data_IF_965924925854
#
_entry.id   IF_965924925854
#
_cell.length_a   1.000
_cell.length_b   1.000
_cell.length_c   1.000
_cell.angle_alpha   90.00
_cell.angle_beta   90.00
_cell.angle_gamma   90.00
#
_symmetry.space_group_name_H-M   'P 1'
#
loop_
_entity.id
_entity.type
_entity.pdbx_description
1 polymer ?
#
# COMPACT_ATOMS: atom_id res chain seq x y z
N UNK A 1 -14.79 2.13 -13.39
CA UNK A 1 -15.20 0.83 -13.00
C UNK A 1 -15.15 1.64 -11.39
N UNK A 2 -16.60 2.08 -11.11
CA UNK A 2 -16.86 3.06 -10.04
C UNK A 2 -17.43 2.64 -8.68
N UNK A 3 -17.75 0.74 -8.84
CA UNK A 3 -18.16 -0.25 -7.46
C UNK A 3 -17.49 -1.14 -7.49
N UNK A 4 -16.44 -1.41 -6.97
CA UNK A 4 -15.75 -2.99 -6.54
C UNK A 4 -16.44 -4.03 -6.54
N UNK A 5 -17.31 -4.12 -5.40
CA UNK A 5 -17.77 -4.94 -5.13
C UNK A 5 -19.14 -4.26 -3.88
N UNK A 6 -20.26 -5.00 -4.01
CA UNK A 6 -21.32 -4.93 -2.97
C UNK A 6 -21.45 -5.57 -1.77
N UNK A 7 -20.08 -6.22 -1.44
CA UNK A 7 -19.97 -6.84 -0.15
C UNK A 7 -18.92 -5.33 0.95
N UNK A 8 -18.69 -4.20 -0.16
CA UNK A 8 -18.08 -3.26 1.38
C UNK A 8 -19.36 -2.06 1.65
N UNK A 9 -20.69 -2.05 1.55
CA UNK A 9 -21.53 -1.97 2.14
C UNK A 9 -22.63 -2.87 1.59
N UNK A 10 -23.53 -3.19 3.57
CA UNK A 10 -24.67 -3.93 3.15
C UNK A 10 -26.15 -3.37 2.95
N UNK A 11 -26.06 -1.97 3.13
CA UNK A 11 -27.18 -1.06 3.45
C UNK A 11 -27.30 -0.06 1.89
N UNK A 12 -26.74 -0.51 0.83
CA UNK A 12 -27.22 0.32 -0.40
C UNK A 12 -25.71 1.22 -0.73
N UNK A 13 -25.07 1.99 0.73
CA UNK A 13 -23.93 2.75 0.37
C UNK A 13 -22.80 2.14 -0.16
N UNK A 14 -22.31 3.15 -0.55
CA UNK A 14 -20.80 3.07 -1.44
C UNK A 14 -19.80 3.27 -0.25
N UNK A 15 -18.89 2.31 -0.42
CA UNK A 15 -17.83 2.89 0.15
C UNK A 15 -16.58 3.69 -0.41
N UNK A 16 -16.47 4.55 -0.01
CA UNK A 16 -15.14 5.35 -1.06
C UNK A 16 -13.73 5.64 0.08
N UNK A 17 -12.69 5.16 -0.50
CA UNK A 17 -11.30 4.65 0.04
C UNK A 17 -10.44 5.88 -0.63
N UNK A 18 -9.77 6.54 0.01
CA UNK A 18 -8.87 7.48 -0.28
C UNK A 18 -7.29 7.58 0.09
N UNK A 19 -6.87 7.79 -0.84
CA UNK A 19 -5.55 7.33 0.12
C UNK A 19 -4.32 9.27 -0.67
N UNK A 20 -3.71 9.84 0.56
CA UNK A 20 -3.31 11.23 0.89
C UNK A 20 -1.82 11.01 1.27
N UNK A 21 -1.41 11.65 0.29
CA UNK A 21 0.23 11.14 -0.13
C UNK A 21 0.53 12.88 0.67
N UNK A 22 1.87 12.44 1.64
CA UNK A 22 2.51 13.43 2.82
C UNK A 22 1.93 12.60 4.06
N UNK A 23 2.90 13.72 5.07
CA UNK A 23 2.45 13.47 6.82
C UNK A 23 1.42 14.64 6.83
N UNK A 24 0.01 14.34 7.36
CA UNK A 24 -0.83 15.03 7.77
C UNK A 24 -1.05 14.56 9.52
N UNK A 25 -0.01 14.23 10.34
CA UNK A 25 -0.27 13.51 11.62
C UNK A 25 -0.16 14.86 12.81
N UNK A 26 0.23 15.81 12.15
CA UNK A 26 0.28 17.34 12.98
C UNK A 26 -0.79 17.66 12.64
N UNK A 27 -2.16 17.40 11.43
CA UNK A 27 -3.02 18.49 11.61
C UNK A 27 -4.61 18.03 12.60
N UNK A 28 -5.34 18.66 12.55
CA UNK A 28 -6.44 18.39 13.27
C UNK A 28 -7.14 17.51 12.72
N UNK A 29 -7.95 16.46 12.68
CA UNK A 29 -8.58 15.35 11.41
C UNK A 29 -9.89 16.00 11.05
N UNK A 30 -10.50 16.98 11.55
CA UNK A 30 -12.02 17.58 11.36
C UNK A 30 -11.49 18.30 10.24
N UNK A 31 -9.95 19.29 10.32
CA UNK A 31 -9.61 20.12 9.59
C UNK A 31 -9.25 19.29 7.93
N UNK A 32 -8.24 18.31 8.39
CA UNK A 32 -8.10 17.53 7.34
C UNK A 32 -9.09 17.15 6.43
N UNK A 33 -10.21 16.20 7.61
CA UNK A 33 -11.28 15.73 6.47
C UNK A 33 -11.91 16.82 5.78
N UNK A 34 -12.15 18.00 6.16
CA UNK A 34 -12.60 19.32 5.45
C UNK A 34 -12.35 19.88 3.96
N UNK A 35 -10.71 19.98 4.26
CA UNK A 35 -9.50 20.24 2.73
C UNK A 35 -10.24 19.01 1.72
N UNK A 36 -10.16 17.92 2.36
CA UNK A 36 -10.17 16.29 1.42
C UNK A 36 -11.95 16.67 0.50
N UNK A 37 -12.80 16.99 1.48
CA UNK A 37 -14.00 16.92 1.13
C UNK A 37 -14.10 18.30 0.00
N UNK A 38 -13.46 19.50 0.88
CA UNK A 38 -13.40 20.68 -0.59
C UNK A 38 -12.65 20.64 -1.73
N UNK A 39 -11.63 20.00 -1.81
CA UNK A 39 -11.30 19.09 -2.98
C UNK A 39 -11.96 17.90 -3.95
N UNK A 40 -12.58 17.16 -3.40
CA UNK A 40 -13.25 16.21 -3.74
C UNK A 40 -14.81 16.93 -4.71
N UNK A 41 -15.14 17.82 -4.35
CA UNK A 41 -16.31 18.41 -4.49
C UNK A 41 -16.38 18.91 -5.75
N UNK A 42 -15.01 19.16 -6.17
CA UNK A 42 -15.09 19.39 -7.64
C UNK A 42 -15.04 18.77 -8.43
N UNK A 43 -15.00 17.23 -8.02
CA UNK A 43 -15.51 15.78 -9.17
C UNK A 43 -16.74 15.21 -8.96
N UNK A 44 -17.01 15.71 -7.21
CA UNK A 44 -18.28 14.91 -7.02
C UNK A 44 -18.92 15.86 -6.02
N UNK A 45 -19.59 16.55 -6.87
CA UNK A 45 -20.62 18.01 -5.76
C UNK A 45 -21.56 16.97 -4.22
N UNK A 46 -21.53 16.11 -4.39
CA UNK A 46 -22.61 15.43 -3.36
C UNK A 46 -21.72 14.95 -2.19
N UNK A 47 -20.15 15.32 -2.34
CA UNK A 47 -19.22 14.89 -1.41
C UNK A 47 -19.39 15.51 -0.52
N UNK A 48 -20.04 16.76 -0.17
CA UNK A 48 -20.64 17.36 1.29
C UNK A 48 -21.09 16.51 1.79
N UNK A 49 -22.02 15.47 1.34
CA UNK A 49 -23.24 14.41 2.50
C UNK A 49 -22.16 13.53 2.38
N UNK A 50 -20.94 13.45 2.30
CA UNK A 50 -20.44 11.99 2.82
C UNK A 50 -20.22 11.94 4.39
N UNK A 51 -20.54 11.05 4.48
CA UNK A 51 -19.90 10.38 6.03
C UNK A 51 -18.60 10.00 6.58
N UNK A 52 -17.62 10.33 6.90
CA UNK A 52 -16.35 9.88 7.28
C UNK A 52 -16.54 8.51 8.27
N UNK A 53 -15.58 7.23 7.89
CA UNK A 53 -15.84 6.35 8.70
C UNK A 53 -14.38 5.82 9.40
N UNK A 54 -13.05 6.48 8.76
CA UNK A 54 -11.91 6.61 9.56
C UNK A 54 -11.17 6.71 8.47
N UNK A 55 -10.20 7.69 9.54
CA UNK A 55 -8.60 7.59 8.80
C UNK A 55 -7.78 6.66 9.16
N UNK A 56 -6.97 6.52 8.52
CA UNK A 56 -5.84 5.63 9.24
C UNK A 56 -4.22 6.40 8.63
N UNK A 57 -3.55 6.32 9.81
CA UNK A 57 -1.89 7.69 9.07
C UNK A 57 -0.72 5.71 8.79
N UNK A 58 -0.63 5.50 7.98
CA UNK A 58 0.69 5.05 7.83
C UNK A 58 1.91 5.04 7.54
N UNK A 59 2.92 5.30 8.29
CA UNK A 59 4.27 6.15 8.23
C UNK A 59 4.57 5.61 7.38
N UNK A 60 5.18 4.33 6.96
CA UNK A 60 5.58 3.06 6.36
C UNK A 60 4.78 2.63 5.15
N UNK A 61 4.16 3.55 4.58
CA UNK A 61 3.08 3.30 3.21
C UNK A 61 3.41 2.38 2.21
N UNK A 62 4.71 3.14 1.83
CA UNK A 62 5.51 2.70 0.33
C UNK A 62 6.94 2.68 0.97
N UNK A 63 7.69 1.86 0.45
CA UNK A 63 9.51 1.08 0.36
C UNK A 63 9.65 2.68 -0.91
N UNK A 64 11.09 2.69 -0.57
CA UNK A 64 11.96 3.99 -1.13
C UNK A 64 11.61 3.20 -2.98
N UNK A 65 11.23 3.87 -3.86
CA UNK A 65 11.27 3.94 -4.99
C UNK A 65 11.46 4.39 -5.85
N UNK A 66 13.02 4.59 -5.64
CA UNK A 66 14.01 5.79 -6.14
C UNK A 66 14.80 4.59 -6.90
N UNK A 67 14.39 3.63 -6.86
CA UNK A 67 15.14 2.35 -7.54
C UNK A 67 14.26 1.07 -7.45
N UNK A 68 13.40 0.46 -8.70
CA UNK A 68 12.52 -0.55 -9.00
C UNK A 68 13.11 -1.58 -9.54
N UNK A 69 13.13 -2.31 -9.32
CA UNK A 69 13.46 -3.54 -9.83
C UNK A 69 12.22 -4.59 -10.00
N UNK A 70 12.11 -5.22 -11.31
CA UNK A 70 11.14 -6.40 -11.31
C UNK A 70 11.51 -8.17 -11.40
N UNK A 71 12.82 -8.27 -11.30
CA UNK A 71 13.44 -9.28 -10.80
C UNK A 71 14.89 -9.45 -10.49
N UNK A 72 15.40 -10.17 -9.39
CA UNK A 72 16.77 -10.09 -9.04
C UNK A 72 17.30 -11.44 -8.78
N UNK A 73 18.82 -11.49 -8.97
CA UNK A 73 19.44 -12.81 -9.25
C UNK A 73 19.26 -13.14 -7.85
N UNK A 74 19.30 -15.13 -7.68
CA UNK A 74 19.20 -15.34 -6.41
C UNK A 74 20.09 -14.77 -5.33
N UNK A 75 21.51 -14.36 -5.72
CA UNK A 75 22.54 -13.82 -5.05
C UNK A 75 22.04 -12.55 -3.97
N UNK A 76 21.35 -11.76 -4.54
CA UNK A 76 20.68 -10.31 -3.87
C UNK A 76 19.84 -10.80 -3.03
N UNK A 77 19.31 -11.93 -2.75
CA UNK A 77 18.26 -12.21 -1.44
C UNK A 77 19.12 -13.29 -0.66
N UNK A 78 20.36 -12.62 -0.14
CA UNK A 78 20.89 -13.48 0.62
C UNK A 78 22.25 -12.39 1.10
N UNK A 79 21.65 -12.04 2.58
CA UNK A 79 22.38 -10.41 3.10
C UNK A 79 23.37 -11.16 3.66
N UNK A 80 23.91 -12.58 4.07
CA UNK A 80 25.08 -13.49 4.64
C UNK A 80 24.81 -14.55 4.64
N UNK A 81 25.79 -15.25 5.46
CA UNK A 81 25.61 -16.87 5.47
C UNK A 81 24.31 -16.90 6.42
N UNK A 82 23.83 -18.35 6.10
CA UNK A 82 22.19 -18.21 6.73
C UNK A 82 21.13 -17.45 6.87
N UNK A 83 21.19 -16.25 6.24
CA UNK A 83 20.71 -15.33 6.29
C UNK A 83 20.08 -14.82 4.44
N UNK A 84 18.93 -14.60 4.51
CA UNK A 84 18.21 -13.93 3.59
C UNK A 84 17.30 -13.24 4.10
N UNK A 85 16.85 -12.61 2.50
CA UNK A 85 16.22 -11.27 2.55
C UNK A 85 14.97 -11.64 1.76
N UNK A 86 13.84 -10.81 2.41
CA UNK A 86 12.03 -10.91 0.97
C UNK A 86 11.54 -9.91 1.85
N UNK A 87 11.15 -9.24 0.81
CA UNK A 87 9.75 -8.09 0.91
C UNK A 87 9.16 -7.59 -0.08
N UNK A 88 8.41 -6.88 0.10
CA UNK A 88 8.05 -5.69 -1.00
C UNK A 88 8.86 -4.68 -1.21
N UNK A 89 9.97 -3.95 -0.40
CA UNK A 89 10.96 -3.58 -0.33
C UNK A 89 12.23 -3.94 -1.82
N UNK A 90 12.65 -4.94 -1.81
CA UNK A 90 13.44 -5.57 -2.90
C UNK A 90 13.19 -5.12 -4.31
N UNK A 91 11.71 -5.08 -4.93
CA UNK A 91 11.48 -5.44 -6.40
C UNK A 91 10.34 -4.20 -6.10
N UNK A 92 9.44 -4.42 -6.84
CA UNK A 92 8.28 -3.27 -7.77
C UNK A 92 7.52 -2.66 -6.56
N UNK A 93 7.83 -3.35 -4.85
CA UNK A 93 6.63 -2.36 -4.08
C UNK A 93 5.50 -3.57 -3.69
N UNK A 94 4.97 -3.49 -4.70
CA UNK A 94 3.91 -4.63 -4.70
C UNK A 94 3.68 -5.78 -3.51
N UNK A 95 2.15 -6.32 -3.49
CA UNK A 95 2.03 -7.46 -2.93
C UNK A 95 2.27 -8.55 -3.61
N UNK A 96 2.74 -9.06 -4.93
CA UNK A 96 2.88 -9.52 -6.05
C UNK A 96 4.54 -9.80 -5.93
N UNK A 97 4.92 -8.74 -5.67
CA UNK A 97 6.60 -8.21 -5.31
C UNK A 97 7.02 -8.94 -4.12
N UNK A 98 6.90 -8.66 -3.45
CA UNK A 98 6.93 -9.33 -2.05
C UNK A 98 6.48 -10.67 -2.09
N UNK A 99 5.47 -11.30 -2.31
CA UNK A 99 5.33 -12.85 -2.85
C UNK A 99 6.50 -13.31 -3.52
N UNK A 100 6.95 -12.65 -4.99
CA UNK A 100 7.74 -13.36 -5.43
C UNK A 100 9.19 -13.12 -5.13
N UNK A 101 9.81 -12.45 -4.26
CA UNK A 101 10.62 -12.29 -3.20
C UNK A 101 10.97 -13.55 -2.47
N UNK A 102 9.71 -13.39 -1.60
CA UNK A 102 9.28 -14.43 -0.49
C UNK A 102 9.51 -16.01 -1.13
N UNK A 103 9.09 -16.55 -1.73
CA UNK A 103 9.79 -17.33 -2.87
C UNK A 103 11.05 -17.41 -3.52
N UNK A 104 11.53 -16.68 -4.11
CA UNK A 104 12.54 -16.40 -4.76
C UNK A 104 13.87 -16.98 -3.55
N UNK A 105 13.52 -16.10 -1.92
CA UNK A 105 14.92 -16.28 -1.25
C UNK A 105 14.93 -17.81 -0.25
N UNK A 106 13.36 -18.22 -0.42
CA UNK A 106 12.97 -20.09 -0.02
C UNK A 106 13.84 -20.68 -0.99
N UNK A 107 14.04 -20.46 -2.41
CA UNK A 107 14.53 -20.84 -3.52
C UNK A 107 16.17 -21.03 -3.20
N UNK A 108 16.37 -19.88 -2.63
CA UNK A 108 17.79 -19.51 -2.36
C UNK A 108 18.21 -20.35 -1.58
N UNK A 109 17.63 -20.46 -0.21
CA UNK A 109 18.30 -21.15 1.11
C UNK A 109 18.35 -22.71 0.73
N UNK A 110 16.91 -23.14 0.18
CA UNK A 110 17.07 -24.45 -0.38
C UNK A 110 18.18 -25.09 -1.47
N UNK A 111 19.02 -24.13 -1.94
CA UNK A 111 20.59 -24.38 -3.16
C UNK A 111 21.65 -24.21 -2.16
N UNK A 112 21.29 -23.44 -1.18
CA UNK A 112 22.41 -23.23 -0.41
C UNK A 112 22.70 -24.41 0.45
N UNK A 113 21.40 -24.98 1.09
CA UNK A 113 22.13 -26.49 1.82
C UNK A 113 22.10 -27.78 0.94
N UNK A 114 22.20 -27.35 -0.14
CA UNK A 114 22.58 -28.52 -1.33
C UNK A 114 24.18 -28.50 -1.45
#
# INVERSE_FOLDING_TARGET
MNNISSRYANNGSALISLSLLGDYTHIIEADLQKKVIDELTSWYPDAVHWKHVKTYHIPYALPNDEKVFDDLDDHMFRLRDNCFVCGDYLLNGSINAAMKSGRKAAEAIIKDMI
#
